data_IF_600478192022
#
_entry.id   IF_600478192022
#
_cell.length_a   1.000
_cell.length_b   1.000
_cell.length_c   1.000
_cell.angle_alpha   90.00
_cell.angle_beta   90.00
_cell.angle_gamma   90.00
#
_symmetry.space_group_name_H-M   'P 1'
#
loop_
_entity.id
_entity.type
_entity.pdbx_description
1 polymer ?
#
# COMPACT_ATOMS: atom_id res chain seq x y z
N UNK A 1 -27.07 -16.10 -12.65
CA UNK A 1 -25.32 -15.62 -13.63
C UNK A 1 -25.10 -13.85 -13.33
N UNK A 2 -23.91 -13.78 -12.71
CA UNK A 2 -23.94 -12.40 -12.08
C UNK A 2 -24.33 -11.43 -12.96
N UNK A 3 -24.78 -10.58 -13.03
CA UNK A 3 -24.87 -8.74 -14.09
C UNK A 3 -23.80 -8.11 -14.03
N UNK A 4 -23.69 -7.28 -15.13
CA UNK A 4 -22.83 -6.67 -15.22
C UNK A 4 -22.39 -5.69 -14.02
N UNK A 5 -23.64 -5.17 -13.80
CA UNK A 5 -23.43 -3.88 -12.23
C UNK A 5 -22.47 -4.58 -10.87
N UNK A 6 -23.61 -5.93 -10.97
CA UNK A 6 -23.35 -6.99 -9.56
C UNK A 6 -21.52 -6.74 -9.21
N UNK A 7 -20.74 -6.75 -10.68
CA UNK A 7 -19.42 -7.13 -10.95
C UNK A 7 -18.53 -6.08 -10.83
N UNK A 8 -19.12 -4.80 -10.96
CA UNK A 8 -18.45 -3.51 -11.05
C UNK A 8 -18.78 -3.17 -9.54
N UNK A 9 -19.93 -3.97 -8.46
CA UNK A 9 -19.57 -3.29 -7.13
C UNK A 9 -18.99 -4.28 -6.77
N UNK A 10 -18.69 -5.64 -7.14
CA UNK A 10 -18.12 -6.43 -6.33
C UNK A 10 -16.26 -6.10 -6.36
N UNK A 11 -16.13 -5.39 -7.57
CA UNK A 11 -14.56 -4.88 -7.94
C UNK A 11 -14.32 -3.27 -6.88
N UNK A 12 -15.51 -2.29 -6.74
CA UNK A 12 -15.13 -1.32 -5.98
C UNK A 12 -15.46 -1.69 -4.51
N UNK A 13 -16.19 -2.27 -4.18
CA UNK A 13 -16.21 -2.76 -2.74
C UNK A 13 -15.09 -3.51 -2.27
N UNK A 14 -14.08 -4.45 -3.16
CA UNK A 14 -13.10 -5.09 -3.08
C UNK A 14 -11.97 -3.96 -2.94
N UNK A 15 -11.89 -2.77 -3.63
CA UNK A 15 -10.81 -2.24 -3.95
C UNK A 15 -11.26 -1.23 -2.80
N UNK A 16 -12.20 -1.03 -1.98
CA UNK A 16 -12.38 -0.01 -0.68
C UNK A 16 -12.26 -0.66 0.50
N UNK A 17 -12.14 -2.20 0.45
CA UNK A 17 -11.62 -2.91 1.49
C UNK A 17 -10.29 -3.24 1.42
N UNK A 18 -9.35 -2.78 0.15
CA UNK A 18 -8.18 -2.97 -0.04
C UNK A 18 -7.41 -2.11 -0.89
N UNK A 19 -7.43 -0.51 -0.20
CA UNK A 19 -6.83 0.75 -1.10
C UNK A 19 -5.47 0.41 -1.39
N UNK A 20 -4.76 0.43 -2.64
CA UNK A 20 -3.75 0.45 -3.28
C UNK A 20 -3.27 -1.23 -3.63
N UNK A 21 -4.49 -2.05 -3.90
CA UNK A 21 -4.56 -3.78 -4.22
C UNK A 21 -4.30 -3.48 -5.54
N UNK A 22 -3.00 -4.66 -6.11
CA UNK A 22 -2.61 -4.63 -7.44
C UNK A 22 -3.68 -5.57 -8.07
N UNK A 23 -3.41 -5.13 -9.53
CA UNK A 23 -4.45 -5.76 -10.28
C UNK A 23 -4.65 -7.69 -10.65
N UNK A 24 -2.95 -8.24 -9.96
CA UNK A 24 -3.44 -9.59 -9.78
C UNK A 24 -3.58 -10.06 -8.53
N UNK A 25 -3.80 -9.23 -7.58
CA UNK A 25 -4.43 -10.26 -6.61
C UNK A 25 -6.15 -9.73 -6.72
N UNK A 26 -6.35 -8.39 -7.11
CA UNK A 26 -7.88 -8.12 -7.13
C UNK A 26 -8.49 -9.29 -8.02
N UNK A 27 -8.16 -9.66 -9.26
CA UNK A 27 -8.50 -10.76 -9.75
C UNK A 27 -8.49 -12.19 -9.20
N UNK A 28 -7.40 -12.65 -8.14
CA UNK A 28 -7.58 -13.70 -7.67
C UNK A 28 -8.29 -13.33 -6.74
N UNK A 29 -8.86 -12.48 -5.83
CA UNK A 29 -9.75 -12.35 -5.17
C UNK A 29 -11.32 -12.74 -5.91
N UNK A 30 -11.75 -12.15 -6.56
CA UNK A 30 -12.47 -11.99 -7.24
C UNK A 30 -13.09 -13.09 -8.16
N UNK A 31 -12.17 -13.65 -8.39
CA UNK A 31 -12.04 -14.93 -9.82
C UNK A 31 -12.44 -14.85 -10.70
N UNK A 32 -12.13 -13.51 -11.46
CA UNK A 32 -12.21 -12.75 -12.56
C UNK A 32 -11.42 -13.39 -13.85
N UNK A 33 -11.92 -13.58 -15.31
CA UNK A 33 -10.88 -13.26 -16.27
C UNK A 33 -10.47 -11.95 -16.51
N UNK A 34 -8.95 -12.60 -16.85
CA UNK A 34 -8.29 -10.76 -16.95
C UNK A 34 -9.06 -9.53 -17.44
N UNK A 35 -9.20 -9.92 -19.05
CA UNK A 35 -10.25 -9.21 -19.92
C UNK A 35 -11.62 -8.73 -18.88
N UNK A 36 -12.27 -9.18 -18.37
CA UNK A 36 -13.36 -8.93 -17.87
C UNK A 36 -13.24 -8.01 -16.40
N UNK A 37 -11.60 -8.23 -15.92
CA UNK A 37 -11.71 -7.12 -14.81
C UNK A 37 -11.26 -6.19 -15.42
N UNK A 38 -10.40 -6.14 -16.63
CA UNK A 38 -9.95 -4.80 -17.34
C UNK A 38 -11.08 -4.30 -17.77
N UNK A 39 -11.50 -4.67 -18.23
CA UNK A 39 -12.73 -3.88 -18.91
C UNK A 39 -13.81 -2.98 -18.07
N UNK A 40 -13.89 -3.77 -16.45
CA UNK A 40 -14.58 -3.12 -15.42
C UNK A 40 -13.93 -2.31 -14.73
N UNK A 41 -12.52 -2.52 -14.44
CA UNK A 41 -11.70 -1.39 -14.11
C UNK A 41 -11.55 -0.21 -14.79
N UNK A 42 -11.79 -0.20 -16.16
CA UNK A 42 -11.46 0.68 -17.13
C UNK A 42 -12.90 1.38 -17.22
N UNK A 43 -13.85 0.76 -17.39
CA UNK A 43 -15.34 1.40 -16.52
C UNK A 43 -15.57 1.99 -15.29
N UNK A 44 -15.36 1.52 -14.22
CA UNK A 44 -15.04 2.20 -12.69
C UNK A 44 -14.39 3.74 -12.84
N UNK A 45 -12.99 3.43 -13.62
CA UNK A 45 -12.43 4.54 -13.26
C UNK A 45 -13.03 5.43 -14.17
N UNK A 46 -13.32 5.48 -15.82
CA UNK A 46 -14.16 6.52 -16.60
C UNK A 46 -15.32 7.06 -15.87
N UNK A 47 -15.84 6.03 -14.64
CA UNK A 47 -16.99 6.71 -13.62
C UNK A 47 -16.74 7.29 -12.75
N UNK A 48 -15.24 7.58 -12.27
CA UNK A 48 -14.86 8.48 -11.47
C UNK A 48 -14.65 7.53 -9.97
N UNK A 49 -15.50 6.22 -10.02
CA UNK A 49 -15.38 5.27 -8.67
C UNK A 49 -14.30 4.98 -8.09
N UNK A 50 -13.11 4.89 -9.03
CA UNK A 50 -11.87 3.93 -8.83
C UNK A 50 -11.06 4.76 -9.39
N UNK A 51 -9.48 5.23 -9.04
CA UNK A 51 -8.93 5.64 -9.44
C UNK A 51 -7.70 4.42 -9.51
N UNK A 52 -6.42 4.67 -10.17
CA UNK A 52 -5.17 3.80 -10.52
C UNK A 52 -3.85 4.85 -10.58
N UNK A 53 -3.27 4.17 -9.92
CA UNK A 53 -1.59 4.24 -10.13
C UNK A 53 -0.57 3.16 -10.71
N UNK A 54 0.20 3.97 -11.92
CA UNK A 54 1.23 3.27 -11.45
C UNK A 54 2.38 3.23 -10.62
N UNK A 55 2.46 2.04 -9.88
CA UNK A 55 3.78 1.61 -9.06
C UNK A 55 4.74 0.80 -9.48
N UNK A 56 5.86 1.60 -10.21
CA UNK A 56 6.96 0.21 -10.53
C UNK A 56 6.03 -0.24 -12.08
N UNK A 57 6.59 -1.58 -11.68
CA UNK A 57 6.11 -2.80 -13.18
C UNK A 57 4.63 -2.96 -12.66
N UNK A 58 3.52 -2.72 -11.58
CA UNK A 58 2.06 -2.91 -11.13
C UNK A 58 1.35 -1.58 -11.27
N UNK A 59 0.03 -1.83 -11.48
CA UNK A 59 -1.01 -0.95 -11.32
C UNK A 59 -1.75 -0.84 -10.27
N UNK A 60 -1.98 -0.19 -9.35
CA UNK A 60 -2.72 -0.40 -8.22
C UNK A 60 -4.02 0.65 -8.22
N UNK A 61 -4.73 0.21 -7.37
CA UNK A 61 -6.39 0.85 -7.38
C UNK A 61 -6.60 1.15 -6.10
N UNK A 62 -7.41 2.65 -6.38
CA UNK A 62 -7.89 3.19 -4.74
C UNK A 62 -9.29 3.32 -4.89
N UNK A 63 -10.28 3.59 -4.01
CA UNK A 63 -11.35 4.22 -4.29
C UNK A 63 -11.26 5.72 -4.51
N UNK A 64 -12.18 6.31 -5.59
CA UNK A 64 -12.23 7.46 -6.28
C UNK A 64 -12.14 8.79 -6.03
N UNK A 65 -12.75 8.57 -4.45
CA UNK A 65 -13.10 9.69 -3.23
C UNK A 65 -12.39 9.79 -2.73
N UNK A 66 -11.64 9.15 -2.12
CA UNK A 66 -11.01 8.49 -0.73
C UNK A 66 -9.32 8.74 -1.02
N UNK A 67 -8.84 9.57 0.02
CA UNK A 67 -7.43 9.64 0.46
C UNK A 67 -6.76 10.57 -0.82
N UNK A 68 -5.90 11.35 0.12
CA UNK A 68 -4.77 12.09 -0.62
C UNK A 68 -3.77 11.47 -1.95
N UNK A 69 -2.96 11.76 -2.46
CA UNK A 69 -1.86 11.43 -2.87
C UNK A 69 -0.60 10.71 -2.13
N UNK A 70 -0.64 11.69 -1.35
CA UNK A 70 0.07 11.40 0.14
C UNK A 70 -0.21 9.93 0.92
N UNK A 71 -1.48 9.96 1.01
CA UNK A 71 -2.01 8.77 1.61
C UNK A 71 -2.12 7.50 0.96
N UNK A 72 -2.35 7.78 -0.12
CA UNK A 72 -2.26 6.78 -1.17
C UNK A 72 -0.71 6.23 -1.20
N UNK A 73 0.30 7.04 -1.43
CA UNK A 73 1.69 6.56 -1.44
C UNK A 73 2.13 5.70 -0.17
N UNK A 74 1.74 6.85 1.22
CA UNK A 74 1.99 5.94 2.85
C UNK A 74 1.03 4.49 2.69
N UNK A 75 0.05 4.57 1.60
CA UNK A 75 -0.80 3.34 1.72
C UNK A 75 -0.05 2.13 0.82
N UNK A 76 0.33 2.40 -0.37
CA UNK A 76 1.05 1.62 -1.16
C UNK A 76 2.69 0.92 -0.60
N UNK A 77 3.21 1.85 0.56
CA UNK A 77 4.18 1.23 1.10
C UNK A 77 3.87 0.49 2.34
N UNK A 78 3.20 0.58 3.37
CA UNK A 78 2.31 -0.22 3.76
C UNK A 78 1.95 -1.62 3.07
N UNK A 79 1.32 -1.48 2.17
CA UNK A 79 1.24 -3.28 1.24
C UNK A 79 1.79 -3.53 1.07
N UNK A 80 3.35 -3.15 0.31
CA UNK A 80 4.57 -3.57 -0.09
C UNK A 80 4.95 -4.56 0.88
N UNK A 81 5.37 -5.84 1.35
CA UNK A 81 5.73 -6.05 2.54
C UNK A 81 7.25 -6.00 3.02
N UNK A 82 7.81 -5.63 1.94
CA UNK A 82 9.47 -5.32 1.99
C UNK A 82 9.44 -3.79 2.88
N UNK A 83 8.78 -2.85 2.05
CA UNK A 83 8.83 -1.61 2.08
C UNK A 83 7.68 -1.29 3.92
N UNK A 84 6.80 -2.45 3.88
CA UNK A 84 6.41 -2.24 5.10
C UNK A 84 7.32 -2.50 6.19
N UNK A 85 8.32 -3.43 6.37
CA UNK A 85 9.11 -3.77 7.87
C UNK A 85 10.05 -2.58 7.66
N UNK A 86 10.72 -1.87 6.63
CA UNK A 86 11.29 -0.72 7.11
C UNK A 86 10.24 0.33 7.55
N UNK A 87 9.13 0.61 7.01
CA UNK A 87 8.01 1.53 7.96
C UNK A 87 8.31 1.57 9.21
N UNK A 88 7.68 0.09 9.34
CA UNK A 88 7.46 -0.65 11.26
C UNK A 88 8.25 -0.40 11.77
N UNK A 89 9.96 -0.31 11.13
CA UNK A 89 11.08 -0.71 11.84
C UNK A 89 11.16 0.98 12.13
N UNK A 90 11.04 1.87 11.54
CA UNK A 90 11.31 3.15 11.41
C UNK A 90 10.13 3.86 12.01
N UNK A 91 9.20 3.18 12.39
CA UNK A 91 7.80 3.76 12.98
C UNK A 91 8.26 4.01 14.53
N UNK A 92 9.26 3.16 15.38
CA UNK A 92 9.62 2.91 16.14
C UNK A 92 10.91 3.73 16.90
N UNK A 93 11.58 3.99 15.95
CA UNK A 93 12.97 4.47 16.22
C UNK A 93 13.21 5.26 15.10
N UNK A 94 14.26 5.73 14.92
CA UNK A 94 15.33 6.43 13.62
C UNK A 94 16.30 5.31 14.17
N UNK A 95 16.99 4.86 12.92
CA UNK A 95 18.14 3.75 13.16
C UNK A 95 19.13 4.26 11.66
N UNK A 96 20.16 3.85 12.03
CA UNK A 96 20.99 3.51 10.96
C UNK A 96 20.64 2.81 9.84
N UNK A 97 21.23 2.93 8.62
CA UNK A 97 20.86 2.13 7.37
C UNK A 97 21.18 0.75 7.58
N UNK A 98 22.21 0.37 8.11
CA UNK A 98 22.72 -1.23 8.61
C UNK A 98 21.81 -1.74 9.78
N UNK A 99 21.63 -0.99 10.56
CA UNK A 99 20.94 -1.87 11.81
C UNK A 99 19.06 -1.61 11.32
N UNK A 100 18.97 -0.99 10.04
CA UNK A 100 17.25 -0.98 9.86
C UNK A 100 17.48 -2.28 8.86
N UNK A 101 18.62 -2.57 8.13
CA UNK A 101 18.60 -3.75 6.89
C UNK A 101 18.92 -5.09 8.40
N UNK A 102 19.85 -5.13 9.20
CA UNK A 102 19.80 -6.39 10.37
C UNK A 102 18.26 -6.59 10.79
N UNK A 103 17.60 -5.56 10.93
CA UNK A 103 16.48 -5.54 11.73
C UNK A 103 15.22 -6.22 11.00
N UNK A 104 14.92 -5.45 9.76
CA UNK A 104 14.16 -6.54 8.91
C UNK A 104 14.67 -7.64 7.85
N UNK A 105 15.59 -8.21 8.65
CA UNK A 105 15.74 -9.60 7.97
C UNK A 105 15.80 -9.60 6.41
N UNK A 106 15.82 -8.55 5.61
CA UNK A 106 15.88 -8.54 4.32
C UNK A 106 17.51 -8.96 3.25
N UNK A 107 16.94 -9.15 2.59
CA UNK A 107 17.94 -9.73 1.92
C UNK A 107 18.28 -8.35 1.13
N UNK A 108 20.09 -7.66 1.21
CA UNK A 108 20.50 -6.67 0.84
C UNK A 108 19.93 -5.62 -0.65
N UNK A 109 19.74 -6.36 -1.80
CA UNK A 109 19.31 -6.22 -2.88
C UNK A 109 17.19 -5.93 -2.95
N UNK A 110 16.90 -6.74 -1.71
CA UNK A 110 15.56 -6.52 -1.34
C UNK A 110 15.47 -4.99 -0.57
N UNK A 111 16.46 -5.19 0.56
CA UNK A 111 16.27 -3.85 1.00
C UNK A 111 16.63 -2.25 0.33
N UNK A 112 17.74 -2.61 -0.51
CA UNK A 112 17.90 -1.37 -1.04
C UNK A 112 16.72 -1.05 -1.84
N UNK A 113 15.93 -2.00 -2.50
CA UNK A 113 15.28 -1.89 -3.58
C UNK A 113 14.32 -0.90 -2.79
N UNK A 114 13.31 -1.69 -1.69
CA UNK A 114 12.93 -0.69 -0.74
C UNK A 114 12.85 0.37 0.02
N UNK A 115 14.07 0.71 0.26
CA UNK A 115 14.40 1.56 1.15
C UNK A 115 14.67 2.67 -0.26
N UNK A 116 15.09 2.66 -1.59
CA UNK A 116 15.08 3.86 -2.66
C UNK A 116 13.96 3.96 -3.17
N UNK A 117 12.76 3.11 -3.37
CA UNK A 117 11.35 3.44 -3.67
C UNK A 117 10.73 4.60 -2.54
N UNK A 118 10.80 3.91 -0.90
CA UNK A 118 10.46 4.67 0.04
C UNK A 118 11.45 6.06 0.14
N UNK A 119 12.37 6.54 -0.29
CA UNK A 119 13.04 7.71 -0.50
C UNK A 119 12.68 8.51 -1.36
N UNK A 120 12.78 7.89 -2.83
CA UNK A 120 11.72 8.19 -4.15
C UNK A 120 10.50 8.92 -3.88
N UNK A 121 9.82 8.23 -3.02
CA UNK A 121 8.46 8.54 -2.91
C UNK A 121 8.12 9.42 -0.90
N UNK A 122 9.28 10.06 -0.68
CA UNK A 122 9.41 10.71 0.61
C UNK A 122 8.65 10.30 1.56
N UNK A 123 8.54 8.64 1.93
CA UNK A 123 7.94 7.97 2.97
C UNK A 123 9.22 8.14 4.37
N UNK A 124 10.59 7.94 3.27
CA UNK A 124 11.85 8.41 4.30
C UNK A 124 13.01 9.21 3.59
N UNK A 125 13.30 9.85 4.44
CA UNK A 125 14.73 10.46 4.84
C UNK A 125 15.78 10.03 5.34
N UNK A 126 17.07 10.29 4.61
CA UNK A 126 18.53 10.25 4.70
C UNK A 126 19.23 11.20 5.50
N UNK A 127 19.48 11.60 7.14
CA UNK A 127 20.63 12.08 7.17
C UNK A 127 22.08 11.40 7.72
N UNK A 128 22.79 11.53 6.66
CA UNK A 128 23.98 10.78 6.49
C UNK A 128 23.90 9.51 6.35
N UNK A 129 23.72 8.34 6.97
CA UNK A 129 23.39 7.18 7.05
C UNK A 129 22.15 6.61 7.83
N UNK A 130 21.58 7.54 8.59
CA UNK A 130 20.37 7.18 9.63
C UNK A 130 19.21 7.39 9.06
N UNK A 131 18.39 6.50 8.70
CA UNK A 131 16.75 6.74 8.49
C UNK A 131 16.10 7.02 9.21
N UNK A 132 14.78 7.82 8.41
CA UNK A 132 13.86 7.96 9.46
C UNK A 132 12.56 8.47 8.51
N UNK A 133 11.55 8.31 9.55
CA UNK A 133 10.01 8.43 8.63
C UNK A 133 10.12 9.92 8.44
N UNK A 134 9.38 10.24 7.08
CA UNK A 134 9.28 11.96 7.13
C UNK A 134 8.14 12.36 7.37
N UNK A 135 7.29 11.46 8.36
CA UNK A 135 6.07 11.91 9.06
C UNK A 135 5.31 10.98 9.97
N UNK A 136 5.61 10.42 10.77
CA UNK A 136 5.11 9.26 11.92
C UNK A 136 3.62 9.81 11.87
N UNK A 137 3.71 10.69 12.00
CA UNK A 137 1.56 11.32 12.14
C UNK A 137 1.46 10.97 10.79
N UNK A 138 1.51 10.88 9.60
CA UNK A 138 0.83 10.48 8.26
C UNK A 138 0.96 9.04 8.52
N UNK A 139 1.94 8.34 9.10
CA UNK A 139 2.13 6.83 8.80
C UNK A 139 0.54 6.61 9.53
N UNK A 140 0.68 7.03 10.89
CA UNK A 140 -0.22 6.54 12.30
C UNK A 140 -1.58 6.97 11.38
N UNK A 141 -1.87 8.27 10.79
CA UNK A 141 -3.62 8.77 10.33
C UNK A 141 -3.51 7.87 8.95
N UNK A 142 -2.70 7.38 8.47
CA UNK A 142 -3.46 6.62 7.22
C UNK A 142 -3.66 5.40 7.91
N UNK A 143 -2.68 4.39 8.69
CA UNK A 143 -3.35 3.36 9.37
C UNK A 143 -4.06 3.11 10.08
N UNK A 144 -4.72 4.28 11.09
CA UNK A 144 -5.76 4.37 11.78
C UNK A 144 -7.12 4.60 10.78
N UNK A 145 -6.93 5.51 9.55
CA UNK A 145 -8.28 5.64 8.70
C UNK A 145 -8.77 4.26 7.91
N UNK A 146 -7.50 3.47 7.71
CA UNK A 146 -7.71 2.48 7.28
C UNK A 146 -7.40 1.08 7.52
N UNK A 147 -7.53 1.11 9.41
CA UNK A 147 -7.67 0.16 9.79
C UNK A 147 -8.27 -1.56 9.55
N UNK A 148 -9.46 -1.05 9.15
CA UNK A 148 -9.76 -2.48 8.95
C UNK A 148 -9.33 -3.25 7.54
N UNK A 149 -8.75 -2.49 6.54
CA UNK A 149 -8.08 -3.29 5.24
C UNK A 149 -6.66 -4.14 5.76
N UNK A 150 -6.43 -3.17 7.28
CA UNK A 150 -4.77 -4.34 7.41
C UNK A 150 -4.88 -4.95 8.54
N UNK A 151 -6.04 -5.40 9.23
CA UNK A 151 -6.37 -6.02 10.50
C UNK A 151 -5.46 -7.78 9.67
N UNK A 152 -5.87 -7.99 8.42
CA UNK A 152 -4.74 -9.25 7.71
C UNK A 152 -3.57 -9.15 7.38
N UNK A 153 -2.90 -8.23 7.87
CA UNK A 153 -1.66 -8.03 6.61
C UNK A 153 -0.55 -7.06 7.43
N UNK A 154 -0.88 -6.02 8.45
CA UNK A 154 0.06 -5.43 9.40
C UNK A 154 -0.41 -6.59 10.72
N UNK A 155 1.39 -7.00 11.18
CA UNK A 155 1.42 -7.04 12.60
C UNK A 155 0.30 -6.54 13.67
N UNK A 156 -0.22 -7.45 14.62
CA UNK A 156 -0.82 -7.02 15.98
C UNK A 156 -0.38 -5.98 16.56
N UNK A 157 1.19 -6.43 16.67
CA UNK A 157 2.50 -5.48 17.85
C UNK A 157 2.51 -3.94 17.26
N UNK A 158 1.96 -3.77 15.70
CA UNK A 158 2.46 -2.73 14.92
C UNK A 158 0.76 -1.85 15.39
N UNK A 159 -0.39 -2.64 14.86
CA UNK A 159 -1.31 -2.44 14.89
C UNK A 159 -1.69 -1.92 16.45
N UNK A 160 -1.25 -2.29 16.97
CA UNK A 160 -1.46 -1.79 18.71
C UNK A 160 -0.62 -0.60 19.85
N UNK A 161 -0.01 -0.25 17.87
CA UNK A 161 1.14 0.98 18.26
C UNK A 161 -0.14 2.39 18.44
N UNK A 162 -1.25 1.81 17.90
CA UNK A 162 -2.26 3.10 17.25
C UNK A 162 -3.74 2.71 18.41
N UNK A 163 -3.94 2.16 19.30
CA UNK A 163 -4.29 1.62 19.93
C UNK A 163 -4.59 2.82 21.45
#
# INVERSE_FOLDING_TARGET
MRTDSSVREDISEAIRKNPGIHFRELQRMLGLAVGQLEYHLYRLEVEGRIFSRQDGRYRRYFPGDEGTQRERTVLIALRNPDARKIVQALFRQDMSTEVLRAFTGLRRKRFEGALAWLRENGVVTLDGDTARLSSREEVSRVITRYRESFIGTLADNFLSLFD
#
